data_IF_605894403090
#
_entry.id   IF_605894403090
#
_cell.length_a   1.000
_cell.length_b   1.000
_cell.length_c   1.000
_cell.angle_alpha   90.00
_cell.angle_beta   90.00
_cell.angle_gamma   90.00
#
_symmetry.space_group_name_H-M   'P 1'
#
loop_
_entity.id
_entity.type
_entity.pdbx_description
1 polymer ?
#
# COMPACT_ATOMS: atom_id res chain seq x y z
N UNK A 1 34.66 12.09 40.83
CA UNK A 1 34.42 12.69 39.75
C UNK A 1 32.96 12.08 38.45
N UNK A 2 32.19 12.97 38.71
CA UNK A 2 30.82 13.24 37.95
C UNK A 2 31.62 12.74 36.43
N UNK A 3 31.31 11.62 35.70
CA UNK A 3 31.65 12.19 34.63
C UNK A 3 30.12 12.09 34.09
N UNK A 4 30.67 13.87 33.02
CA UNK A 4 29.48 14.49 31.72
C UNK A 4 29.18 13.38 31.05
N UNK A 5 27.95 12.71 31.07
CA UNK A 5 27.40 12.05 29.83
C UNK A 5 27.29 12.94 28.75
N UNK A 6 27.74 12.41 28.10
CA UNK A 6 28.01 13.76 26.68
C UNK A 6 26.46 13.26 26.13
N UNK A 7 26.27 14.76 25.78
CA UNK A 7 25.00 14.27 25.03
C UNK A 7 24.33 13.82 23.46
N UNK A 8 23.26 12.97 24.05
CA UNK A 8 23.46 11.69 22.94
C UNK A 8 23.89 12.03 21.64
N UNK A 9 24.58 11.60 20.82
CA UNK A 9 24.50 12.00 19.21
C UNK A 9 23.06 11.05 18.65
N UNK A 10 22.25 12.83 18.61
CA UNK A 10 21.25 12.44 17.67
C UNK A 10 21.52 12.11 15.92
N UNK A 11 20.83 11.21 15.27
CA UNK A 11 20.85 10.57 14.31
C UNK A 11 19.23 10.90 13.23
N UNK A 12 19.08 11.04 12.00
CA UNK A 12 18.39 10.90 11.14
C UNK A 12 18.06 9.74 10.73
N UNK A 13 16.05 9.24 10.86
CA UNK A 13 16.08 7.85 10.28
C UNK A 13 15.00 8.31 9.20
N UNK A 14 14.11 7.47 8.71
CA UNK A 14 13.36 7.14 8.35
C UNK A 14 12.58 5.74 8.58
N UNK A 15 11.57 5.99 9.22
CA UNK A 15 10.93 4.68 9.93
C UNK A 15 9.57 4.33 8.94
N UNK A 16 9.30 2.91 8.08
CA UNK A 16 7.68 2.57 7.90
C UNK A 16 7.87 1.11 8.70
N UNK A 17 6.57 1.63 9.34
CA UNK A 17 5.28 0.30 9.40
C UNK A 17 4.24 -0.19 8.65
N UNK A 18 4.01 -1.85 8.82
CA UNK A 18 3.22 -2.00 8.04
C UNK A 18 1.96 -2.45 9.47
N UNK A 19 0.98 -1.83 9.29
CA UNK A 19 -0.44 -2.29 10.19
C UNK A 19 -1.15 -3.57 9.72
N UNK A 20 -1.81 -4.09 10.07
CA UNK A 20 -2.88 -5.07 10.05
C UNK A 20 -3.94 -5.03 9.15
N UNK A 21 -4.43 -5.74 8.21
CA UNK A 21 -5.48 -4.84 7.43
C UNK A 21 -6.71 -4.99 7.89
N UNK A 22 -7.30 -5.66 8.74
CA UNK A 22 -8.33 -5.32 10.11
C UNK A 22 -7.99 -4.50 10.69
N UNK A 23 -7.00 -3.73 10.92
CA UNK A 23 -7.14 -2.32 11.85
C UNK A 23 -7.60 -1.16 11.20
N UNK A 24 -8.38 -0.06 12.51
CA UNK A 24 -8.99 0.94 10.92
C UNK A 24 -7.59 1.77 10.89
N UNK A 25 -8.08 3.24 10.31
CA UNK A 25 -7.42 4.45 9.99
C UNK A 25 -7.41 4.58 11.22
N UNK A 26 -8.07 4.92 12.26
CA UNK A 26 -7.76 5.79 13.39
C UNK A 26 -7.29 4.76 14.24
N UNK A 27 -6.92 3.61 14.40
CA UNK A 27 -5.77 3.02 15.32
C UNK A 27 -5.17 2.98 14.62
N UNK A 28 -4.39 3.09 13.29
CA UNK A 28 -3.13 3.03 12.90
C UNK A 28 -2.73 4.89 13.22
N UNK A 29 -3.29 5.72 13.68
CA UNK A 29 -3.17 7.18 13.88
C UNK A 29 -3.02 6.79 14.92
N UNK A 30 -3.37 6.32 15.80
CA UNK A 30 -3.46 5.60 17.62
C UNK A 30 -1.82 5.14 17.85
N UNK A 31 -1.40 4.32 16.98
CA UNK A 31 -0.28 3.73 16.80
C UNK A 31 0.96 4.83 16.74
N UNK A 32 0.66 5.52 15.48
CA UNK A 32 1.40 6.53 15.06
C UNK A 32 1.78 7.44 16.03
N UNK A 33 1.03 7.94 17.23
CA UNK A 33 0.86 8.88 18.36
C UNK A 33 1.75 8.33 19.29
N UNK A 34 1.43 6.39 19.29
CA UNK A 34 2.02 5.92 20.53
C UNK A 34 3.55 5.84 20.43
N UNK A 35 3.74 5.44 19.22
CA UNK A 35 5.57 5.36 19.05
C UNK A 35 6.47 6.67 18.80
N UNK A 36 5.34 7.81 18.63
CA UNK A 36 5.99 8.82 18.41
C UNK A 36 6.43 9.83 20.02
N UNK A 37 5.14 8.83 20.76
CA UNK A 37 5.01 9.37 22.31
C UNK A 37 6.70 8.88 23.01
N UNK A 38 7.17 7.62 22.60
CA UNK A 38 8.23 7.01 23.17
C UNK A 38 9.59 7.10 22.56
N UNK A 39 9.67 8.02 21.27
CA UNK A 39 10.42 8.36 20.50
C UNK A 39 11.13 9.79 21.34
N UNK A 40 9.80 10.32 22.08
CA UNK A 40 10.21 11.96 22.37
C UNK A 40 10.09 11.55 24.16
N UNK A 41 10.04 10.71 24.87
CA UNK A 41 10.17 9.98 26.05
C UNK A 41 11.66 10.08 26.16
N UNK A 42 12.69 9.57 25.16
CA UNK A 42 13.74 9.66 24.84
C UNK A 42 14.60 10.11 24.48
N UNK A 43 13.96 11.56 24.31
CA UNK A 43 14.88 12.73 23.91
C UNK A 43 14.85 12.94 22.56
N UNK A 44 13.94 11.98 21.65
CA UNK A 44 14.31 12.36 20.18
C UNK A 44 12.72 13.59 19.93
N UNK A 45 12.48 13.53 18.59
CA UNK A 45 11.52 14.39 18.03
C UNK A 45 10.98 13.24 16.67
N UNK A 46 9.87 13.43 16.15
CA UNK A 46 9.00 13.09 14.60
C UNK A 46 8.51 14.16 14.31
N UNK A 47 9.17 14.31 13.01
CA UNK A 47 9.42 15.43 12.12
C UNK A 47 7.99 14.90 11.12
N UNK A 48 8.14 15.00 9.62
CA UNK A 48 6.81 14.20 8.78
C UNK A 48 6.16 12.88 9.24
N UNK A 49 5.17 12.89 9.11
CA UNK A 49 4.20 11.72 9.25
C UNK A 49 3.50 11.76 8.16
N UNK A 50 3.51 10.31 7.53
CA UNK A 50 2.63 10.34 6.41
C UNK A 50 1.85 8.94 6.53
N UNK A 51 0.46 8.49 6.22
CA UNK A 51 -0.19 7.66 6.07
C UNK A 51 -0.53 7.19 4.72
N UNK A 52 -0.08 6.25 4.45
CA UNK A 52 -0.09 5.87 3.20
C UNK A 52 -1.70 5.07 2.41
N UNK A 53 -2.17 4.98 3.73
CA UNK A 53 -3.30 3.21 4.04
C UNK A 53 -3.40 2.67 3.47
N UNK A 54 -4.37 1.50 3.04
CA UNK A 54 -4.28 0.35 3.03
C UNK A 54 -3.65 -0.28 1.90
N UNK A 55 -2.84 -1.10 1.45
CA UNK A 55 -2.24 -1.22 -0.35
C UNK A 55 -2.04 -2.70 -0.07
N UNK A 56 -1.81 -3.44 -1.00
CA UNK A 56 -1.62 -4.89 -1.49
C UNK A 56 -0.47 -5.23 -0.85
N UNK A 57 -0.61 -6.08 -0.87
CA UNK A 57 0.94 -6.83 -0.47
C UNK A 57 1.68 -8.09 -1.63
N UNK A 58 2.78 -7.61 -1.80
CA UNK A 58 3.04 -8.81 -2.67
C UNK A 58 2.88 -10.02 -2.71
N UNK A 59 3.36 -10.29 -1.32
CA UNK A 59 2.95 -12.06 -0.54
C UNK A 59 2.30 -11.42 0.57
N UNK A 60 1.34 -12.33 1.31
CA UNK A 60 0.70 -12.60 2.62
C UNK A 60 1.87 -12.62 3.57
N UNK A 61 1.70 -11.44 4.45
CA UNK A 61 2.18 -11.76 5.72
C UNK A 61 1.58 -11.79 6.92
N UNK A 62 1.64 -12.56 7.79
CA UNK A 62 1.07 -13.18 9.01
C UNK A 62 -0.95 -13.35 8.07
N UNK A 63 -0.93 -13.89 7.15
CA UNK A 63 -1.95 -14.51 6.74
C UNK A 63 -3.10 -13.06 5.80
N UNK A 64 -2.21 -12.06 6.11
CA UNK A 64 -2.56 -10.73 5.64
C UNK A 64 -2.32 -10.60 4.53
N UNK A 65 -3.01 -10.13 3.38
CA UNK A 65 -3.01 -9.96 1.97
C UNK A 65 -2.79 -8.21 1.80
N UNK A 66 -3.22 -7.43 2.61
CA UNK A 66 -3.14 -5.95 2.44
C UNK A 66 -2.48 -5.51 3.56
N UNK A 67 -1.75 -4.53 3.71
CA UNK A 67 -1.45 -3.74 5.68
C UNK A 67 -1.82 -1.98 5.35
N UNK A 68 -1.59 -1.68 6.43
CA UNK A 68 -1.71 -0.16 6.30
C UNK A 68 -0.17 0.11 6.66
N UNK A 69 0.17 1.36 5.60
CA UNK A 69 1.35 1.45 5.66
C UNK A 69 1.68 3.26 6.22
N UNK A 70 2.44 3.15 7.12
CA UNK A 70 2.47 4.93 7.79
C UNK A 70 4.15 4.77 7.71
N UNK A 71 4.73 6.17 7.08
CA UNK A 71 6.04 6.63 7.30
C UNK A 71 6.39 7.89 8.27
N UNK A 72 7.48 7.56 8.84
CA UNK A 72 7.55 8.74 10.13
C UNK A 72 9.35 9.30 9.98
N UNK A 73 9.33 10.56 10.01
CA UNK A 73 10.65 11.03 10.16
C UNK A 73 11.21 11.22 11.22
N UNK A 74 12.22 10.46 12.25
CA UNK A 74 12.83 10.36 13.50
C UNK A 74 14.26 11.44 13.30
N UNK A 75 14.37 11.79 14.28
CA UNK A 75 15.25 12.36 15.14
C UNK A 75 15.85 12.25 15.93
N UNK A 76 16.51 11.02 16.54
CA UNK A 76 16.75 10.49 17.83
C UNK A 76 17.76 9.71 18.34
N UNK A 77 18.48 9.55 19.64
CA UNK A 77 19.31 8.51 20.07
C UNK A 77 18.80 7.47 19.25
N UNK A 78 20.18 6.69 18.85
CA UNK A 78 19.75 5.31 18.98
C UNK A 78 19.06 4.27 20.01
N UNK A 79 19.54 4.03 21.04
CA UNK A 79 18.44 4.23 21.76
C UNK A 79 16.87 4.08 21.94
N UNK A 80 16.53 5.27 21.84
CA UNK A 80 14.64 6.15 21.21
C UNK A 80 14.52 4.23 20.10
N UNK A 81 15.41 4.92 18.95
CA UNK A 81 15.00 3.64 18.25
C UNK A 81 14.66 2.04 18.68
N UNK A 82 15.47 1.76 19.37
CA UNK A 82 15.74 0.51 19.76
C UNK A 82 14.41 0.31 20.85
N UNK A 83 14.07 1.30 21.65
CA UNK A 83 12.73 0.87 22.37
C UNK A 83 11.64 0.90 21.23
N UNK A 84 11.46 1.97 20.67
CA UNK A 84 10.04 1.73 19.63
C UNK A 84 10.22 0.69 18.88
N UNK A 85 11.45 0.00 18.65
CA UNK A 85 11.34 -1.15 17.37
C UNK A 85 11.11 -2.55 18.03
N UNK A 86 11.25 -2.51 19.66
CA UNK A 86 11.10 -3.44 20.86
C UNK A 86 9.65 -3.66 21.17
N UNK A 87 9.13 -2.32 21.21
CA UNK A 87 7.55 -1.63 21.27
C UNK A 87 6.64 -2.52 19.94
N UNK A 88 6.93 -2.22 18.94
CA UNK A 88 6.52 -2.44 17.81
C UNK A 88 6.67 -4.42 17.12
N UNK A 89 7.79 -4.73 17.71
CA UNK A 89 7.98 -6.45 17.82
C UNK A 89 7.10 -6.92 18.39
N UNK A 90 7.11 -6.51 19.93
CA UNK A 90 5.81 -6.97 20.74
C UNK A 90 4.05 -6.83 20.27
N UNK A 91 3.81 -5.48 19.33
CA UNK A 91 2.55 -5.32 19.09
C UNK A 91 2.00 -6.15 17.76
N UNK A 92 0.94 -7.00 18.22
CA UNK A 92 0.50 -7.85 17.21
C UNK A 92 -0.91 -7.26 16.07
N UNK A 93 -0.81 -5.79 16.40
CA UNK A 93 -1.47 -5.41 15.24
C UNK A 93 0.26 -4.79 13.96
N UNK A 94 1.55 -4.82 14.46
CA UNK A 94 2.48 -4.88 13.48
C UNK A 94 3.03 -5.75 12.72
N UNK A 95 2.70 -6.01 11.53
CA UNK A 95 3.40 -6.86 10.74
C UNK A 95 4.62 -6.56 10.57
N UNK A 96 5.22 -5.77 10.06
CA UNK A 96 6.81 -5.28 9.36
C UNK A 96 6.88 -3.87 9.95
N UNK A 97 8.55 -3.78 10.03
CA UNK A 97 9.01 -2.55 9.79
C UNK A 97 10.45 -1.97 9.36
N UNK A 98 10.38 -1.08 9.05
CA UNK A 98 12.06 -0.75 8.67
C UNK A 98 12.16 0.39 8.85
N UNK A 99 13.69 0.15 9.46
CA UNK A 99 14.18 2.00 10.11
C UNK A 99 15.14 1.94 8.99
N UNK A 100 15.78 3.28 8.71
CA UNK A 100 16.70 3.39 7.72
C UNK A 100 17.33 4.75 8.15
N UNK A 101 18.82 4.62 8.47
CA UNK A 101 19.47 5.98 8.70
C UNK A 101 19.71 6.77 7.84
N UNK A 102 19.16 8.06 7.98
CA UNK A 102 19.60 9.07 6.55
C UNK A 102 20.56 10.17 6.83
N UNK A 103 20.90 11.13 6.08
CA UNK A 103 22.00 11.77 6.42
C UNK A 103 21.34 13.35 6.26
N UNK A 104 20.24 13.26 5.85
CA UNK A 104 18.75 14.52 5.41
C UNK A 104 17.12 13.65 5.22
N UNK A 105 16.87 14.63 5.98
CA UNK A 105 14.92 13.93 5.66
C UNK A 105 15.03 14.98 4.38
N UNK A 106 14.14 14.86 3.53
CA UNK A 106 13.44 15.58 1.99
C UNK A 106 12.78 15.78 2.69
N UNK A 107 12.45 17.51 2.39
CA UNK A 107 11.54 18.56 2.24
C UNK A 107 10.52 17.68 1.27
N UNK A 108 9.16 18.16 1.61
CA UNK A 108 8.06 17.52 1.24
C UNK A 108 7.56 16.37 1.19
N UNK A 109 6.48 15.64 0.49
CA UNK A 109 5.73 14.94 0.56
C UNK A 109 6.53 13.55 -0.20
N UNK A 110 6.58 12.12 0.24
CA UNK A 110 7.72 11.43 -0.16
C UNK A 110 7.25 10.89 -1.39
N UNK A 111 7.29 9.99 -2.26
CA UNK A 111 7.39 9.49 -3.68
C UNK A 111 5.79 8.87 -3.69
N UNK A 112 5.77 8.08 -2.43
CA UNK A 112 4.51 7.33 -2.65
C UNK A 112 2.95 8.09 -2.66
N UNK A 113 3.13 9.59 -2.03
CA UNK A 113 1.84 10.22 -1.83
C UNK A 113 1.75 11.22 -3.10
N UNK A 114 3.43 11.78 -4.06
CA UNK A 114 3.38 11.90 -5.60
C UNK A 114 2.45 11.45 -5.62
N UNK A 115 2.46 10.31 -6.33
CA UNK A 115 1.74 9.34 -7.09
C UNK A 115 0.33 9.57 -6.94
N UNK A 116 -0.08 9.57 -5.77
CA UNK A 116 -1.77 10.07 -5.42
C UNK A 116 -2.42 11.44 -6.17
N UNK A 117 -1.80 12.25 -5.90
CA UNK A 117 -2.15 13.28 -7.11
C UNK A 117 -1.62 13.33 -8.27
N UNK A 118 -1.39 12.65 -8.96
CA UNK A 118 -1.28 12.45 -10.13
C UNK A 118 -2.52 11.49 -11.14
N UNK A 119 -3.07 10.13 -10.12
CA UNK A 119 -4.01 9.35 -10.37
C UNK A 119 -5.26 9.94 -10.29
N UNK A 120 -5.29 11.05 -9.03
CA UNK A 120 -6.64 11.72 -8.85
C UNK A 120 -6.76 12.99 -9.74
N UNK A 121 -6.09 13.40 -11.02
CA UNK A 121 -6.40 14.04 -11.58
C UNK A 121 -7.21 13.89 -13.11
N UNK A 122 -8.54 14.44 -12.53
CA UNK A 122 -10.06 14.31 -13.39
C UNK A 122 -9.09 13.77 -15.22
N UNK A 123 -9.52 12.97 -15.85
CA UNK A 123 -9.01 12.38 -17.16
C UNK A 123 -9.65 13.44 -17.88
N UNK A 124 -9.30 14.54 -18.65
CA UNK A 124 -10.23 15.06 -19.33
C UNK A 124 -10.08 14.31 -20.66
N UNK A 125 -11.66 14.22 -20.41
CA UNK A 125 -12.19 13.18 -21.99
C UNK A 125 -12.10 14.05 -23.27
N UNK A 126 -11.34 14.24 -23.83
CA UNK A 126 -10.95 15.03 -25.23
C UNK A 126 -12.31 14.24 -26.03
N UNK A 127 -13.01 15.85 -26.08
CA UNK A 127 -13.89 15.43 -26.93
C UNK A 127 -13.24 15.37 -28.12
N UNK A 128 -13.67 14.14 -28.68
CA UNK A 128 -13.45 13.84 -30.18
C UNK A 128 -14.59 13.85 -30.69
N UNK A 129 -14.89 15.57 -31.36
CA UNK A 129 -15.73 15.86 -32.43
C UNK A 129 -15.38 14.93 -33.80
N UNK A 130 -16.93 13.89 -33.72
CA UNK A 130 -16.68 12.58 -34.96
C UNK A 130 -17.83 13.59 -35.67
N UNK A 131 -17.04 14.38 -36.82
CA UNK A 131 -17.86 14.85 -37.63
C UNK A 131 -18.99 13.84 -38.43
N UNK A 132 -19.83 14.40 -39.25
CA UNK A 132 -20.68 13.20 -39.80
C UNK A 132 -20.07 12.43 -40.43
N UNK A 133 -20.63 11.21 -40.52
CA UNK A 133 -20.45 10.21 -41.49
C UNK A 133 -21.08 10.60 -43.02
N UNK A 134 -20.72 10.92 -43.89
CA UNK A 134 -21.38 10.42 -45.14
C UNK A 134 -22.68 9.28 -45.14
N UNK A 135 -23.50 9.61 -45.70
CA UNK A 135 -24.21 8.48 -46.53
C UNK A 135 -23.45 7.94 -47.83
N UNK A 136 -23.27 6.81 -47.86
CA UNK A 136 -22.96 6.31 -48.95
C UNK A 136 -23.66 4.58 -49.10
N UNK A 137 -24.69 5.21 -49.72
CA UNK A 137 -25.95 3.89 -50.56
C UNK A 137 -24.72 3.27 -51.67
N UNK A 138 -25.01 1.75 -50.88
CA UNK A 138 -24.20 0.54 -51.59
C UNK A 138 -25.12 -0.39 -51.32
N UNK A 139 -26.10 -0.98 -51.79
CA UNK A 139 -26.60 -2.23 -52.63
C UNK A 139 -26.28 -3.44 -52.23
N UNK A 140 -27.31 -4.19 -52.48
CA UNK A 140 -28.16 -5.35 -51.75
C UNK A 140 -27.31 -6.15 -52.56
N UNK A 141 -26.90 -7.94 -51.78
CA UNK A 141 -26.32 -9.03 -52.13
C UNK A 141 -27.35 -10.29 -51.63
N UNK A 142 -27.59 -10.80 -51.67
CA UNK A 142 -28.68 -12.05 -51.81
C UNK A 142 -28.10 -13.00 -50.20
N UNK A 143 -28.66 -12.88 -49.68
CA UNK A 143 -28.64 -14.02 -48.38
C UNK A 143 -28.57 -15.67 -48.99
N UNK A 144 -27.28 -16.04 -48.06
CA UNK A 144 -27.75 -17.38 -48.41
C UNK A 144 -27.52 -18.80 -46.76
N UNK A 145 -28.78 -19.19 -47.29
CA UNK A 145 -29.00 -19.97 -46.34
C UNK A 145 -28.04 -21.03 -45.93
N UNK A 146 -27.23 -21.39 -44.88
CA UNK A 146 -26.44 -23.12 -45.12
C UNK A 146 -26.93 -23.12 -43.42
N UNK A 147 -28.17 -24.38 -43.51
CA UNK A 147 -28.42 -25.43 -42.89
C UNK A 147 -27.40 -26.12 -42.33
N UNK A 148 -26.84 -26.24 -41.23
CA UNK A 148 -26.03 -27.20 -40.58
C UNK A 148 -27.01 -27.68 -39.67
N UNK A 149 -26.82 -29.25 -39.07
CA UNK A 149 -27.76 -30.11 -38.54
C UNK A 149 -26.86 -29.74 -36.99
N UNK A 150 -27.61 -29.67 -36.33
CA UNK A 150 -27.06 -29.83 -34.84
C UNK A 150 -26.58 -31.38 -34.74
N UNK A 151 -25.19 -32.13 -34.15
CA UNK A 151 -24.99 -33.38 -33.79
C UNK A 151 -25.27 -33.16 -32.36
N UNK A 152 -26.30 -33.91 -31.42
CA UNK A 152 -26.43 -34.24 -30.13
C UNK A 152 -25.51 -35.72 -30.10
N UNK A 153 -24.14 -35.18 -29.59
CA UNK A 153 -23.52 -36.64 -28.96
C UNK A 153 -23.88 -36.68 -27.01
N UNK A 154 -24.72 -37.44 -26.50
CA UNK A 154 -24.84 -37.90 -25.56
C UNK A 154 -23.36 -38.83 -25.44
N UNK A 155 -22.65 -38.69 -24.38
CA UNK A 155 -22.20 -39.89 -23.78
C UNK A 155 -21.94 -39.60 -22.65
N UNK A 156 -22.55 -41.17 -22.56
CA UNK A 156 -23.04 -41.43 -21.36
C UNK A 156 -21.78 -42.85 -20.95
N UNK A 157 -21.41 -42.09 -19.71
CA UNK A 157 -20.51 -42.55 -18.99
C UNK A 157 -20.63 -43.64 -17.24
N UNK A 158 -20.39 -44.86 -17.50
CA UNK A 158 -21.07 -45.59 -15.87
C UNK A 158 -19.77 -44.92 -15.31
N UNK A 159 -21.10 -45.17 -13.66
CA UNK A 159 -20.41 -45.00 -12.53
C UNK A 159 -19.48 -46.41 -12.11
N UNK A 160 -18.77 -46.18 -11.47
CA UNK A 160 -17.97 -47.67 -11.05
C UNK A 160 -17.99 -47.37 -9.47
N UNK A 161 -18.52 -48.05 -8.68
CA UNK A 161 -18.63 -48.84 -7.59
C UNK A 161 -17.26 -49.14 -7.78
N UNK A 162 -16.27 -49.19 -6.22
CA UNK A 162 -15.45 -50.17 -5.66
C UNK A 162 -15.10 -50.18 -4.37
N UNK A 163 -16.04 -50.41 -3.21
CA UNK A 163 -15.40 -51.19 -2.25
C UNK A 163 -14.34 -50.08 -1.24
#
# INVERSE_FOLDING_TARGET
>A
MTMKKGKPIMALYEHVFLARQDVSAQQVEGLVEQYKGIIEEHGGKVGRVENWGLKSLTYRIAKNRKAHYALMDIEAPAAAINEMERQMRINEDILRYMTVRVEAHEDGPSAMMQKRDRDDRPRRDGDRDRGPRRDGDRDRGPRRDDDRPRRDDRDDRPRRDDR
#
